data_IF_980064817722
#
_entry.id   IF_980064817722
#
_cell.length_a   1.000
_cell.length_b   1.000
_cell.length_c   1.000
_cell.angle_alpha   90.00
_cell.angle_beta   90.00
_cell.angle_gamma   90.00
#
_symmetry.space_group_name_H-M   'P 1'
#
loop_
_entity.id
_entity.type
_entity.pdbx_description
1 polymer ?
#
# COMPACT_ATOMS: atom_id res chain seq x y z
N UNK A 1 26.59 -28.86 20.03
CA UNK A 1 26.30 -28.58 18.41
C UNK A 1 24.97 -28.66 18.09
N UNK A 2 24.36 -27.49 17.67
CA UNK A 2 22.99 -27.30 17.43
C UNK A 2 22.56 -28.40 15.98
N UNK A 3 21.59 -29.21 16.57
CA UNK A 3 20.48 -30.28 15.70
C UNK A 3 20.29 -29.55 14.27
N UNK A 4 19.72 -30.22 13.22
CA UNK A 4 18.79 -29.59 12.57
C UNK A 4 17.59 -28.95 12.47
N UNK A 5 16.82 -29.91 13.75
CA UNK A 5 15.75 -29.60 14.41
C UNK A 5 15.80 -28.00 14.77
N UNK A 6 16.87 -27.31 15.65
CA UNK A 6 17.03 -26.37 16.21
C UNK A 6 17.18 -25.44 15.19
N UNK A 7 18.33 -25.88 14.25
CA UNK A 7 18.37 -24.64 12.93
C UNK A 7 16.57 -24.85 12.19
N UNK A 8 16.06 -25.50 12.39
CA UNK A 8 14.86 -25.04 11.86
C UNK A 8 13.51 -24.57 12.37
N UNK A 9 13.97 -24.87 13.68
CA UNK A 9 13.28 -23.98 14.75
C UNK A 9 13.44 -22.33 15.09
N UNK A 10 14.73 -22.19 14.76
CA UNK A 10 15.17 -20.82 14.72
C UNK A 10 15.20 -20.42 13.54
N UNK A 11 15.18 -20.74 12.19
CA UNK A 11 14.40 -20.12 11.09
C UNK A 11 13.15 -19.83 11.29
N UNK A 12 12.39 -20.53 11.37
CA UNK A 12 11.27 -20.26 11.89
C UNK A 12 9.94 -19.13 12.67
N UNK A 13 11.12 -19.44 13.85
CA UNK A 13 10.80 -18.05 14.74
C UNK A 13 11.38 -16.72 13.84
N UNK A 14 12.63 -16.52 13.59
CA UNK A 14 13.02 -15.46 12.95
C UNK A 14 12.30 -15.18 11.77
N UNK A 15 11.58 -16.15 10.76
CA UNK A 15 10.68 -15.56 9.80
C UNK A 15 9.49 -14.90 10.30
N UNK A 16 8.71 -15.63 11.33
CA UNK A 16 7.87 -15.04 12.10
C UNK A 16 7.91 -14.04 12.43
N UNK A 17 9.27 -13.26 13.12
CA UNK A 17 9.60 -12.07 13.72
C UNK A 17 9.61 -10.87 12.48
N UNK A 18 10.03 -11.26 11.18
CA UNK A 18 10.32 -10.81 10.28
C UNK A 18 8.88 -10.21 9.68
N UNK A 19 7.84 -10.97 10.02
CA UNK A 19 6.63 -11.06 9.03
C UNK A 19 5.71 -10.08 10.20
N UNK A 20 6.08 -10.18 11.73
CA UNK A 20 5.31 -9.54 12.25
C UNK A 20 6.21 -7.93 12.56
N UNK A 21 7.19 -7.95 12.31
CA UNK A 21 8.02 -6.63 11.86
C UNK A 21 7.52 -5.64 10.91
N UNK A 22 7.16 -6.37 9.98
CA UNK A 22 6.33 -6.31 8.28
C UNK A 22 5.11 -5.55 8.84
N UNK A 23 4.55 -6.63 9.14
CA UNK A 23 2.85 -6.28 9.47
C UNK A 23 2.45 -5.07 10.17
N UNK A 24 3.47 -4.61 11.20
CA UNK A 24 3.09 -3.47 12.53
C UNK A 24 3.81 -2.47 11.60
N UNK A 25 5.03 -2.53 10.66
CA UNK A 25 5.01 -1.10 9.65
C UNK A 25 4.37 -0.53 8.81
N UNK A 26 3.71 -1.68 8.25
CA UNK A 26 2.36 -1.72 7.38
C UNK A 26 1.14 -1.30 8.15
N UNK A 27 1.00 -1.19 9.00
CA UNK A 27 0.00 -1.30 9.81
C UNK A 27 -1.41 -2.13 9.30
N UNK A 28 -1.22 -3.19 9.29
CA UNK A 28 -2.21 -4.51 8.97
C UNK A 28 -2.89 -5.09 10.11
N UNK A 29 -3.85 -5.26 10.05
CA UNK A 29 -4.34 -6.26 11.69
C UNK A 29 -4.10 -7.23 11.60
N UNK A 30 -4.45 -8.34 12.22
CA UNK A 30 -4.30 -9.69 12.32
C UNK A 30 -5.39 -10.33 11.48
N UNK A 31 -4.57 -11.28 10.51
CA UNK A 31 -5.33 -12.16 9.28
C UNK A 31 -5.51 -10.56 8.00
N UNK A 32 -5.28 -9.63 7.86
CA UNK A 32 -5.15 -8.85 7.15
C UNK A 32 -4.05 -9.05 6.38
N UNK A 33 -4.23 -9.19 4.61
CA UNK A 33 -2.98 -9.47 3.60
C UNK A 33 -3.14 -7.91 3.46
N UNK A 34 -1.65 -7.91 2.98
CA UNK A 34 -1.04 -6.65 1.85
C UNK A 34 -2.01 -6.10 0.92
N UNK A 35 -2.76 -7.35 0.21
CA UNK A 35 -4.01 -6.90 -1.04
C UNK A 35 -4.89 -6.36 -0.39
N UNK A 36 -5.41 -6.89 0.93
CA UNK A 36 -6.43 -6.33 1.52
C UNK A 36 -6.67 -4.89 1.75
N UNK A 37 -5.24 -4.24 1.67
CA UNK A 37 -5.27 -3.07 2.20
C UNK A 37 -5.00 -2.18 0.96
N UNK A 38 -3.96 -2.57 -0.21
CA UNK A 38 -4.29 -1.88 -1.71
C UNK A 38 -5.10 -2.17 -2.30
N UNK A 39 -6.23 -3.31 -1.78
CA UNK A 39 -7.00 -3.11 -2.46
C UNK A 39 -8.30 -2.45 -3.11
N UNK A 40 -8.01 -1.26 -2.41
CA UNK A 40 -8.81 0.00 -2.79
C UNK A 40 -8.29 1.10 -2.96
N UNK A 41 -6.89 1.05 -3.90
CA UNK A 41 -6.33 1.71 -4.30
C UNK A 41 -6.53 1.44 -6.00
N UNK A 42 -6.90 3.07 -6.75
CA UNK A 42 -6.89 3.17 -7.92
C UNK A 42 -6.21 2.03 -8.81
N UNK A 43 -6.38 1.97 -10.15
CA UNK A 43 -5.53 1.38 -11.08
C UNK A 43 -4.73 2.60 -11.19
N UNK A 44 -2.97 1.97 -12.07
CA UNK A 44 -2.52 3.11 -12.19
C UNK A 44 -3.76 4.14 -13.78
N UNK A 45 -4.12 3.47 -14.51
CA UNK A 45 -4.98 4.17 -15.24
C UNK A 45 -6.03 5.02 -14.78
N UNK A 46 -7.13 4.18 -13.94
CA UNK A 46 -7.75 5.60 -13.21
C UNK A 46 -7.25 6.56 -12.35
N UNK A 47 -6.36 6.26 -11.84
CA UNK A 47 -5.56 7.41 -11.19
C UNK A 47 -5.19 8.41 -11.99
N UNK A 48 -4.38 8.39 -13.21
CA UNK A 48 -4.44 9.05 -14.01
C UNK A 48 -5.67 9.85 -14.57
N UNK A 49 -6.45 8.92 -15.07
CA UNK A 49 -7.90 9.44 -15.34
C UNK A 49 -8.54 10.68 -15.09
N UNK A 50 -8.46 10.46 -13.36
CA UNK A 50 -9.28 11.48 -12.66
C UNK A 50 -8.23 12.60 -12.07
N UNK A 51 -6.72 12.42 -12.11
CA UNK A 51 -5.88 13.54 -12.18
C UNK A 51 -5.88 14.18 -13.48
N UNK A 52 -5.97 13.85 -14.18
CA UNK A 52 -6.27 14.69 -15.98
C UNK A 52 -7.64 15.73 -15.86
N UNK A 53 -8.56 15.11 -15.54
CA UNK A 53 -10.02 15.49 -15.24
C UNK A 53 -10.06 16.88 -14.06
N UNK A 54 -8.71 16.53 -13.08
CA UNK A 54 -9.21 17.84 -11.72
C UNK A 54 -8.00 18.60 -12.88
N UNK A 55 -7.23 18.25 -13.31
CA UNK A 55 -6.48 19.31 -13.97
C UNK A 55 -7.17 19.93 -15.15
N UNK A 56 -8.10 19.72 -16.16
CA UNK A 56 -8.89 20.19 -16.82
C UNK A 56 -10.04 21.18 -16.01
N UNK A 57 -10.76 20.29 -15.26
CA UNK A 57 -11.84 21.81 -14.68
C UNK A 57 -10.94 22.76 -13.63
N UNK A 58 -9.71 22.51 -13.30
CA UNK A 58 -9.03 23.56 -12.54
C UNK A 58 -8.50 24.94 -13.51
N UNK A 59 -7.91 24.61 -14.90
CA UNK A 59 -7.82 24.95 -16.33
C UNK A 59 -9.49 25.78 -16.43
N UNK A 60 -10.12 25.11 -16.42
CA UNK A 60 -11.69 25.74 -16.64
C UNK A 60 -12.03 27.07 -15.88
N UNK A 61 -12.12 26.80 -14.13
CA UNK A 61 -12.30 27.54 -13.62
C UNK A 61 -11.78 28.66 -13.54
N UNK A 62 -10.39 28.65 -13.62
CA UNK A 62 -9.37 29.68 -13.68
C UNK A 62 -10.13 30.83 -14.54
N UNK A 63 -10.20 30.25 -16.44
CA UNK A 63 -10.54 30.90 -17.48
C UNK A 63 -12.40 31.42 -16.63
N UNK A 64 -12.78 30.75 -16.53
CA UNK A 64 -14.25 31.87 -16.10
C UNK A 64 -13.85 32.80 -14.89
N UNK A 65 -13.13 32.66 -14.28
CA UNK A 65 -12.49 33.73 -13.51
C UNK A 65 -11.69 34.80 -13.56
N UNK A 66 -11.16 34.77 -14.93
CA UNK A 66 -10.44 35.84 -15.97
C UNK A 66 -11.57 37.02 -16.71
N UNK A 67 -12.76 35.98 -16.90
CA UNK A 67 -13.86 36.75 -18.18
C UNK A 67 -14.91 37.29 -17.46
N UNK A 68 -14.73 37.27 -16.21
CA UNK A 68 -15.61 38.32 -15.52
C UNK A 68 -15.19 39.64 -14.45
#
# INVERSE_FOLDING_TARGET
MLTDKDVIKIRGALKAEIDLELTSKLGLEPGQTLNDKLSHLPSKDEFYTENDKLQYERVLQNKTLQVN
#
